data_IF_996435697344
#
_entry.id   IF_996435697344
#
_cell.length_a   1.000
_cell.length_b   1.000
_cell.length_c   1.000
_cell.angle_alpha   90.00
_cell.angle_beta   90.00
_cell.angle_gamma   90.00
#
_symmetry.space_group_name_H-M   'P 1'
#
loop_
_entity.id
_entity.type
_entity.pdbx_description
1 polymer ?
#
# COMPACT_ATOMS: atom_id res chain seq x y z
N UNK A 1 -14.50 -9.10 21.00
CA UNK A 1 -14.02 -10.10 22.46
C UNK A 1 -13.76 -10.93 22.19
N UNK A 2 -14.03 -12.01 20.93
CA UNK A 2 -12.87 -13.46 21.26
C UNK A 2 -11.45 -13.08 21.02
N UNK A 3 -10.71 -12.52 20.33
CA UNK A 3 -9.67 -12.14 20.17
C UNK A 3 -9.10 -11.49 21.49
N UNK A 4 -9.63 -10.78 22.42
CA UNK A 4 -9.03 -11.07 23.86
C UNK A 4 -9.39 -11.97 24.68
N UNK A 5 -10.33 -12.89 24.65
CA UNK A 5 -10.34 -14.08 24.73
C UNK A 5 -9.07 -14.77 24.79
N UNK A 6 -9.19 -15.29 23.63
CA UNK A 6 -7.94 -16.15 22.75
C UNK A 6 -6.59 -15.56 23.21
N UNK A 7 -6.38 -14.40 23.22
CA UNK A 7 -4.90 -13.90 24.20
C UNK A 7 -4.44 -14.43 25.70
N UNK A 8 -6.05 -14.03 26.22
CA UNK A 8 -5.72 -14.51 27.84
C UNK A 8 -5.72 -16.13 28.11
N UNK A 9 -6.05 -16.72 27.18
CA UNK A 9 -5.67 -18.39 27.10
C UNK A 9 -4.62 -18.23 26.97
N UNK A 10 -4.12 -18.24 26.27
CA UNK A 10 -2.18 -18.17 25.93
C UNK A 10 -1.59 -18.04 27.42
N UNK A 11 -1.86 -16.97 28.04
CA UNK A 11 -1.27 -16.06 29.22
C UNK A 11 -1.33 -17.25 29.97
N UNK A 12 -2.92 -18.09 30.38
CA UNK A 12 -3.14 -18.77 31.35
C UNK A 12 -2.57 -20.33 31.30
N UNK A 13 -2.18 -20.66 30.22
CA UNK A 13 -0.50 -21.72 30.17
C UNK A 13 0.29 -21.44 30.86
N UNK A 14 0.77 -20.44 30.89
CA UNK A 14 1.83 -19.87 31.48
C UNK A 14 1.86 -19.77 33.28
N UNK A 15 1.14 -19.32 33.19
CA UNK A 15 0.91 -18.87 34.99
C UNK A 15 1.42 -20.18 35.91
N UNK A 16 0.74 -21.04 35.54
CA UNK A 16 1.41 -22.21 35.96
C UNK A 16 2.98 -22.42 36.69
N UNK A 17 3.26 -22.22 35.27
CA UNK A 17 4.79 -22.30 35.34
C UNK A 17 5.75 -20.90 36.07
N UNK A 18 4.90 -20.06 35.94
CA UNK A 18 5.64 -18.85 36.13
C UNK A 18 5.42 -18.93 37.72
N UNK A 19 4.43 -19.08 38.34
CA UNK A 19 3.82 -19.16 39.99
C UNK A 19 4.84 -20.14 40.44
N UNK A 20 5.08 -21.49 40.01
CA UNK A 20 6.30 -22.54 40.42
C UNK A 20 7.50 -21.81 40.65
N UNK A 21 7.79 -20.81 39.79
CA UNK A 21 9.42 -20.67 39.60
C UNK A 21 9.66 -19.25 40.64
N UNK A 22 8.12 -18.48 40.96
CA UNK A 22 8.20 -17.78 41.49
C UNK A 22 8.35 -18.17 43.12
N UNK A 23 7.33 -19.30 43.37
CA UNK A 23 7.38 -19.64 44.39
C UNK A 23 8.96 -20.64 44.86
N UNK A 24 9.81 -21.08 43.62
CA UNK A 24 11.16 -21.41 43.98
C UNK A 24 12.06 -20.38 44.43
N UNK A 25 12.00 -19.41 43.56
CA UNK A 25 12.77 -18.08 43.74
C UNK A 25 12.62 -18.01 45.28
N UNK A 26 11.52 -17.64 45.44
CA UNK A 26 11.06 -16.86 47.41
C UNK A 26 11.78 -17.79 48.24
N UNK A 27 11.78 -19.66 48.14
CA UNK A 27 12.30 -20.39 49.18
C UNK A 27 13.55 -20.78 48.75
N UNK A 28 14.46 -20.15 47.61
CA UNK A 28 15.69 -20.28 47.79
C UNK A 28 16.29 -18.79 48.08
N UNK A 29 15.94 -18.01 48.13
CA UNK A 29 16.31 -16.49 48.84
C UNK A 29 15.92 -16.51 50.21
N UNK A 30 14.97 -17.35 50.79
CA UNK A 30 14.79 -17.53 52.01
C UNK A 30 15.91 -18.49 52.67
N UNK A 31 15.81 -18.94 52.26
CA UNK A 31 16.51 -20.21 52.29
C UNK A 31 18.31 -19.75 52.62
N UNK A 32 18.51 -19.17 51.79
CA UNK A 32 20.26 -18.26 51.64
C UNK A 32 20.44 -16.95 52.85
N UNK A 33 19.26 -16.12 53.01
CA UNK A 33 18.98 -15.49 53.97
C UNK A 33 19.20 -16.53 55.70
N UNK A 34 18.50 -17.38 55.56
CA UNK A 34 18.96 -18.17 56.81
C UNK A 34 20.14 -18.28 57.32
N UNK A 35 20.67 -19.03 56.20
CA UNK A 35 22.45 -19.53 56.42
C UNK A 35 22.88 -17.89 56.41
N UNK A 36 23.05 -17.30 55.38
CA UNK A 36 23.98 -15.89 55.96
C UNK A 36 23.56 -15.67 57.49
N UNK A 37 22.50 -15.17 57.99
CA UNK A 37 22.41 -15.02 59.49
C UNK A 37 22.63 -15.98 60.18
N UNK A 38 22.77 -17.13 60.14
CA UNK A 38 23.57 -17.98 60.72
C UNK A 38 25.11 -18.27 60.73
N UNK A 39 25.75 -17.77 59.46
CA UNK A 39 26.68 -17.88 59.45
C UNK A 39 27.38 -16.60 59.93
N UNK A 40 26.86 -15.22 60.22
CA UNK A 40 27.21 -13.88 60.98
C UNK A 40 27.21 -14.08 61.80
N UNK A 41 25.98 -14.92 62.63
CA UNK A 41 25.97 -15.41 64.46
C UNK A 41 26.68 -16.08 64.85
N UNK A 42 27.39 -17.16 64.57
CA UNK A 42 27.82 -18.16 64.39
C UNK A 42 29.32 -18.26 64.48
N UNK A 43 29.95 -17.95 63.56
CA UNK A 43 31.32 -17.13 63.29
C UNK A 43 32.04 -16.46 63.89
N UNK A 44 32.74 -16.05 64.99
CA UNK A 44 33.42 -14.95 65.13
C UNK A 44 34.91 -14.76 64.22
N UNK A 45 34.79 -13.58 63.60
CA UNK A 45 36.04 -13.49 63.26
C UNK A 45 36.18 -13.09 61.45
N UNK A 46 34.77 -12.49 61.34
CA UNK A 46 34.59 -11.97 59.80
C UNK A 46 35.29 -11.05 59.38
N UNK A 47 35.80 -10.79 58.31
CA UNK A 47 36.16 -9.48 57.94
C UNK A 47 35.49 -7.94 57.75
N UNK A 48 35.81 -7.00 58.13
CA UNK A 48 35.08 -6.07 58.61
C UNK A 48 34.18 -5.34 57.09
N UNK A 49 34.93 -5.76 55.66
CA UNK A 49 33.89 -5.79 54.69
C UNK A 49 32.66 -6.10 54.65
N UNK A 50 32.31 -7.45 55.53
CA UNK A 50 31.12 -8.02 55.67
C UNK A 50 30.29 -6.91 56.54
N UNK A 51 30.25 -6.39 57.26
CA UNK A 51 29.76 -5.00 58.18
C UNK A 51 28.96 -4.11 57.06
N UNK A 52 30.23 -3.63 55.93
CA UNK A 52 29.82 -2.58 55.23
C UNK A 52 28.72 -3.34 54.51
N UNK A 53 29.11 -4.51 53.53
CA UNK A 53 28.09 -5.38 53.07
C UNK A 53 26.72 -5.50 52.94
N UNK A 54 26.89 -5.89 54.46
CA UNK A 54 25.09 -6.46 55.05
C UNK A 54 24.37 -5.29 56.01
N UNK A 55 25.08 -3.86 55.52
CA UNK A 55 24.51 -2.53 55.98
C UNK A 55 24.30 -3.04 57.71
N UNK A 56 24.82 -3.28 58.63
CA UNK A 56 24.73 -3.64 60.04
C UNK A 56 24.82 -2.27 60.92
N UNK A 57 25.01 -0.92 60.01
CA UNK A 57 25.78 0.53 60.82
C UNK A 57 23.83 0.93 60.84
N UNK A 58 22.65 0.09 59.93
CA UNK A 58 21.34 0.21 60.10
C UNK A 58 20.65 -0.70 60.82
N UNK A 59 19.44 -0.51 61.49
CA UNK A 59 18.85 -0.96 62.89
C UNK A 59 18.09 -1.99 61.72
N UNK A 60 18.01 -3.50 62.16
CA UNK A 60 17.47 -4.32 61.92
C UNK A 60 15.90 -4.01 61.07
N UNK A 61 15.03 -3.46 61.68
CA UNK A 61 13.70 -3.28 60.85
C UNK A 61 14.21 -2.82 59.51
N UNK A 62 14.90 -1.39 59.51
CA UNK A 62 15.59 -0.66 58.67
C UNK A 62 15.81 -1.10 57.60
N UNK A 63 16.79 -2.02 57.65
CA UNK A 63 17.61 -3.06 56.91
C UNK A 63 16.82 -3.49 55.87
N UNK A 64 15.64 -4.68 56.57
CA UNK A 64 14.39 -4.87 55.84
C UNK A 64 13.76 -3.84 54.64
N UNK A 65 13.53 -3.31 55.05
CA UNK A 65 12.21 -1.42 54.14
C UNK A 65 13.52 -1.47 53.38
N UNK A 66 14.80 -1.16 53.29
CA UNK A 66 15.79 -0.80 52.03
C UNK A 66 15.79 -1.52 51.01
N UNK A 67 16.20 -2.47 51.65
CA UNK A 67 16.13 -3.96 50.42
C UNK A 67 14.80 -4.36 49.52
N UNK A 68 13.78 -4.09 50.21
CA UNK A 68 12.46 -4.34 49.87
C UNK A 68 11.91 -3.00 48.87
N UNK A 69 12.32 -1.68 49.13
CA UNK A 69 12.20 -1.12 48.26
C UNK A 69 12.89 -0.64 46.98
N UNK A 70 14.33 -0.81 47.12
CA UNK A 70 15.30 -1.12 45.73
C UNK A 70 14.99 -2.30 45.47
N UNK A 71 14.70 -3.61 45.60
CA UNK A 71 14.23 -4.53 45.08
C UNK A 71 12.67 -4.44 44.02
N UNK A 72 11.84 -3.83 45.01
CA UNK A 72 10.51 -3.41 44.20
C UNK A 72 10.79 -2.32 43.09
N UNK A 73 12.12 -1.21 42.86
CA UNK A 73 12.48 -0.53 41.90
C UNK A 73 12.82 -1.13 41.03
N UNK A 74 13.78 -2.17 41.23
CA UNK A 74 14.76 -3.24 39.98
C UNK A 74 13.54 -3.48 39.06
N UNK A 75 12.39 -4.60 39.90
CA UNK A 75 11.18 -5.24 39.39
C UNK A 75 10.67 -4.45 38.25
N UNK A 76 10.35 -3.23 39.20
CA UNK A 76 9.61 -2.44 38.09
C UNK A 76 10.18 -1.78 36.36
N UNK A 77 11.50 -1.30 37.07
CA UNK A 77 12.47 -1.30 36.00
C UNK A 77 12.48 -2.33 34.72
N UNK A 78 12.62 -3.98 35.56
CA UNK A 78 12.74 -4.87 34.33
C UNK A 78 11.68 -5.03 33.99
N UNK A 79 10.16 -5.09 34.44
CA UNK A 79 9.03 -5.15 33.71
C UNK A 79 8.53 -3.84 32.80
N UNK A 80 9.76 -2.36 32.95
CA UNK A 80 9.00 -1.83 32.19
C UNK A 80 10.19 -1.86 30.46
N UNK A 81 11.24 -2.16 31.20
CA UNK A 81 12.45 -2.68 30.01
C UNK A 81 11.69 -3.65 29.10
N UNK A 82 10.86 -4.75 29.37
CA UNK A 82 10.42 -5.89 28.73
C UNK A 82 9.20 -5.16 28.02
N UNK A 83 8.33 -4.77 28.28
CA UNK A 83 7.04 -3.57 27.17
C UNK A 83 7.94 -3.08 25.96
N UNK A 84 8.92 -2.83 26.04
CA UNK A 84 9.83 -2.17 25.07
C UNK A 84 9.81 -3.60 23.97
N UNK A 85 9.77 -4.26 24.40
CA UNK A 85 10.37 -5.48 23.24
C UNK A 85 9.87 -6.54 22.73
N UNK A 86 8.14 -6.63 23.04
CA UNK A 86 7.40 -6.96 22.47
C UNK A 86 6.60 -6.70 21.10
N UNK A 87 6.74 -6.37 20.16
CA UNK A 87 6.76 -6.12 19.18
C UNK A 87 6.96 -6.34 17.95
N UNK A 88 6.80 -7.97 17.94
CA UNK A 88 7.44 -8.34 16.45
C UNK A 88 5.90 -8.42 16.27
N UNK A 89 6.06 -7.93 14.97
CA UNK A 89 4.71 -8.29 13.79
C UNK A 89 4.84 -9.65 13.07
N UNK A 90 3.86 -9.76 13.34
CA UNK A 90 3.62 -11.47 12.67
C UNK A 90 3.75 -11.34 11.21
N UNK A 91 4.37 -12.12 10.74
CA UNK A 91 4.55 -12.49 9.45
C UNK A 91 2.90 -13.17 9.01
N UNK A 92 2.38 -12.73 8.35
CA UNK A 92 0.78 -13.46 7.74
C UNK A 92 1.38 -14.44 6.17
N UNK A 93 0.96 -15.55 6.46
CA UNK A 93 0.85 -16.26 5.15
C UNK A 93 2.09 -17.21 5.10
N UNK A 94 2.85 -18.50 5.05
CA UNK A 94 3.73 -19.03 4.50
C UNK A 94 2.91 -19.71 3.55
N UNK A 95 2.91 -20.05 2.05
CA UNK A 95 3.04 -21.09 1.27
C UNK A 95 2.58 -22.37 2.07
N UNK A 96 1.73 -23.08 1.55
CA UNK A 96 1.47 -24.90 1.52
C UNK A 96 2.70 -25.82 1.18
N UNK A 97 4.19 -25.18 0.57
CA UNK A 97 5.40 -25.86 0.71
C UNK A 97 6.29 -26.27 1.36
N UNK A 98 6.59 -26.71 2.27
CA UNK A 98 7.13 -27.09 3.48
C UNK A 98 8.60 -26.90 3.29
N UNK A 99 9.12 -26.29 2.24
CA UNK A 99 10.44 -25.64 2.72
C UNK A 99 10.56 -24.12 3.31
N UNK A 100 10.89 -24.39 4.70
CA UNK A 100 11.49 -23.30 5.56
C UNK A 100 12.78 -22.62 4.66
N UNK A 101 13.21 -22.51 3.69
CA UNK A 101 14.03 -21.93 3.64
C UNK A 101 14.84 -20.39 4.39
N UNK A 102 15.19 -20.82 5.51
CA UNK A 102 16.02 -19.28 5.98
C UNK A 102 16.77 -18.80 4.91
N UNK A 103 16.09 -17.83 3.76
CA UNK A 103 17.35 -17.11 2.89
C UNK A 103 17.26 -16.04 3.37
N UNK A 104 18.72 -15.60 4.17
CA UNK A 104 18.72 -14.69 4.33
C UNK A 104 18.88 -13.48 3.30
N UNK A 105 17.79 -12.93 2.93
CA UNK A 105 17.38 -12.74 1.52
C UNK A 105 18.66 -10.99 1.41
N UNK A 106 19.64 -11.25 1.32
CA UNK A 106 20.41 -9.48 0.50
C UNK A 106 19.77 -8.75 -0.37
N UNK A 107 18.58 -9.53 -0.97
CA UNK A 107 18.38 -8.21 -2.13
C UNK A 107 17.26 -7.35 -1.90
N UNK A 108 16.82 -7.57 -0.56
CA UNK A 108 15.74 -6.30 -0.42
C UNK A 108 16.18 -4.89 -0.60
N UNK A 109 16.30 -4.01 -1.91
CA UNK A 109 16.80 -2.83 -2.06
C UNK A 109 15.75 -2.38 -2.08
N UNK A 110 15.16 -1.70 -1.03
CA UNK A 110 14.27 -0.64 -0.69
C UNK A 110 13.21 -0.05 -1.85
N UNK A 111 12.37 -0.79 -2.20
CA UNK A 111 11.15 0.01 -3.72
C UNK A 111 10.44 1.15 -3.05
N UNK A 112 11.12 2.59 -3.82
CA UNK A 112 9.70 3.35 -3.58
C UNK A 112 9.15 3.60 -5.13
N UNK A 113 8.16 3.25 -4.82
CA UNK A 113 7.33 3.67 -6.29
C UNK A 113 6.17 4.77 -6.08
N UNK A 114 6.04 5.28 -7.19
CA UNK A 114 5.18 6.45 -7.42
C UNK A 114 3.99 5.99 -8.08
N UNK A 115 2.77 6.61 -7.80
CA UNK A 115 1.46 5.79 -8.42
C UNK A 115 0.97 7.22 -8.75
N UNK A 116 0.31 7.39 -9.99
CA UNK A 116 -0.33 8.47 -10.33
C UNK A 116 -1.76 7.73 -10.77
N UNK A 117 -3.00 8.02 -10.14
CA UNK A 117 -3.87 7.76 -10.17
C UNK A 117 -4.79 8.97 -8.93
N UNK A 118 -5.84 8.38 -9.53
CA UNK A 118 -7.41 8.90 -8.78
C UNK A 118 -8.01 8.53 -7.73
N UNK A 119 -8.20 8.52 -7.36
CA UNK A 119 -9.19 8.63 -5.79
C UNK A 119 -9.12 6.88 -5.71
N UNK A 120 -10.18 6.73 -6.42
CA UNK A 120 -10.42 5.07 -6.50
C UNK A 120 -9.12 4.01 -6.72
N UNK A 121 -8.76 4.45 -7.57
CA UNK A 121 -7.60 3.74 -8.40
C UNK A 121 -5.99 3.75 -7.34
N UNK A 122 -6.38 4.95 -6.81
CA UNK A 122 -5.47 4.75 -5.07
C UNK A 122 -5.49 3.82 -4.36
N UNK A 123 -6.71 3.75 -3.76
CA UNK A 123 -7.36 2.89 -2.65
C UNK A 123 -7.22 1.07 -3.24
N UNK A 124 -7.07 1.08 -4.48
CA UNK A 124 -7.14 -0.33 -5.06
C UNK A 124 -5.49 -0.93 -5.16
N UNK A 125 -5.06 0.07 -4.97
CA UNK A 125 -3.43 0.11 -4.79
C UNK A 125 -2.69 0.12 -3.32
N UNK A 126 -3.64 0.77 -2.32
CA UNK A 126 -2.75 0.54 -0.85
C UNK A 126 -3.04 -1.00 -0.45
N UNK A 127 -2.70 -2.08 -1.12
CA UNK A 127 -2.75 -3.28 -0.95
C UNK A 127 -0.92 -3.65 -1.38
N UNK A 128 -0.76 -2.78 -2.21
CA UNK A 128 1.17 -2.62 -2.67
C UNK A 128 1.47 -2.18 -1.87
N UNK A 129 1.35 -1.58 -1.21
CA UNK A 129 1.88 -0.48 0.24
C UNK A 129 2.46 -1.89 1.00
N UNK A 130 1.94 -3.10 1.67
CA UNK A 130 2.45 -3.82 2.11
C UNK A 130 3.79 -4.25 1.74
N UNK A 131 3.73 -4.23 0.80
CA UNK A 131 5.27 -4.53 -0.06
C UNK A 131 5.72 -3.91 -0.41
N UNK A 132 5.91 -2.50 0.02
CA UNK A 132 7.10 -1.76 -0.77
C UNK A 132 7.71 -1.04 0.64
N UNK A 133 8.89 -0.48 0.76
CA UNK A 133 9.01 0.29 1.40
C UNK A 133 8.36 2.10 1.61
N UNK A 134 8.27 2.58 0.52
CA UNK A 134 7.69 4.18 0.14
C UNK A 134 7.05 3.93 -1.17
N UNK A 135 5.49 4.48 -0.63
CA UNK A 135 4.54 4.42 -1.85
C UNK A 135 4.32 6.03 -2.03
N UNK A 136 4.00 6.37 -3.06
CA UNK A 136 4.34 8.18 -3.17
C UNK A 136 3.05 8.07 -4.15
N UNK A 137 1.72 8.55 -3.68
CA UNK A 137 0.53 8.51 -4.30
C UNK A 137 0.77 9.92 -5.07
N UNK A 138 0.47 10.50 -6.30
CA UNK A 138 0.78 12.14 -7.46
C UNK A 138 -0.67 11.96 -7.43
N UNK A 139 -1.18 12.75 -7.45
CA UNK A 139 -2.58 12.74 -7.29
C UNK A 139 -3.15 14.25 -8.86
N UNK A 140 -4.41 13.24 -9.31
CA UNK A 140 -4.89 14.56 -10.00
C UNK A 140 -4.14 16.34 -9.85
N UNK A 141 -3.98 17.01 -10.97
CA UNK A 141 -3.42 18.41 -10.70
C UNK A 141 -5.18 19.04 -10.63
N UNK A 142 -6.29 18.27 -10.79
CA UNK A 142 -7.95 18.67 -10.78
C UNK A 142 -8.54 18.84 -9.77
N UNK A 143 -7.99 17.94 -8.52
CA UNK A 143 -8.75 17.62 -7.70
C UNK A 143 -8.04 17.93 -5.95
N UNK A 144 -9.24 18.37 -5.50
CA UNK A 144 -8.93 19.16 -4.20
C UNK A 144 -7.86 18.23 -3.40
N UNK A 145 -7.18 19.13 -2.61
CA UNK A 145 -6.06 18.65 -1.98
C UNK A 145 -6.83 17.94 0.23
N UNK A 146 -7.97 18.69 0.05
CA UNK A 146 -8.44 17.78 1.62
C UNK A 146 -8.81 16.27 1.30
N UNK A 147 -9.21 16.14 -0.14
CA UNK A 147 -9.79 14.42 -0.47
C UNK A 147 -9.38 13.91 0.30
N UNK A 148 -7.71 14.31 0.08
CA UNK A 148 -6.44 13.20 -0.26
C UNK A 148 -5.96 13.26 1.54
N UNK A 149 -5.80 14.79 2.11
CA UNK A 149 -5.89 14.64 3.66
C UNK A 149 -6.47 13.49 3.97
N UNK A 150 -8.02 13.21 3.80
CA UNK A 150 -9.02 12.67 4.70
C UNK A 150 -8.75 11.13 4.06
N UNK A 151 -8.04 10.79 2.89
CA UNK A 151 -7.84 9.48 2.42
C UNK A 151 -6.26 8.62 3.51
N UNK A 152 -5.65 9.44 3.67
CA UNK A 152 -4.11 9.70 4.11
C UNK A 152 -4.79 8.78 5.74
N UNK A 153 -5.65 9.86 6.44
CA UNK A 153 -6.36 9.64 7.98
C UNK A 153 -6.71 8.06 7.78
N UNK A 154 -7.86 7.86 6.86
CA UNK A 154 -8.56 6.63 6.52
C UNK A 154 -7.62 5.27 6.76
N UNK A 155 -6.56 5.46 6.16
CA UNK A 155 -5.66 4.50 5.44
C UNK A 155 -5.19 3.55 6.41
N UNK A 156 -4.51 4.90 7.12
CA UNK A 156 -3.41 4.26 8.46
C UNK A 156 -2.50 3.72 7.72
N UNK A 157 -2.02 3.77 6.44
CA UNK A 157 -0.37 3.33 6.01
C UNK A 157 0.81 3.85 6.22
N UNK A 158 1.77 3.63 6.86
CA UNK A 158 2.40 4.51 7.50
C UNK A 158 3.58 5.27 6.31
N UNK A 159 3.61 4.13 5.10
CA UNK A 159 4.07 4.38 4.16
C UNK A 159 3.66 4.48 3.08
N UNK A 160 2.18 5.32 2.64
CA UNK A 160 2.06 5.57 1.53
C UNK A 160 1.90 7.39 2.17
N UNK A 161 2.22 8.09 1.08
CA UNK A 161 2.39 9.19 1.10
C UNK A 161 1.64 10.09 0.35
N UNK A 162 0.50 10.72 -0.24
CA UNK A 162 -0.14 11.65 -0.66
C UNK A 162 0.65 12.61 -1.40
N UNK A 163 0.73 12.84 -2.25
CA UNK A 163 1.47 14.71 -3.18
C UNK A 163 0.74 15.02 -4.13
N UNK A 164 0.57 16.56 -3.79
CA UNK A 164 0.01 16.98 -4.27
C UNK A 164 0.77 17.64 -5.85
N UNK A 165 0.65 17.31 -6.79
CA UNK A 165 2.22 18.01 -8.03
C UNK A 165 1.84 19.94 -8.08
N UNK A 166 0.68 20.49 -7.44
CA UNK A 166 1.01 21.77 -7.73
C UNK A 166 0.17 22.68 -6.45
N UNK A 167 0.38 23.75 -5.58
CA UNK A 167 -0.38 24.01 -4.35
C UNK A 167 -1.55 24.33 -4.64
N UNK A 168 -2.18 24.64 -5.62
CA UNK A 168 -3.81 24.73 -6.34
C UNK A 168 -3.65 23.87 -7.41
N UNK A 169 -5.49 23.11 -7.39
CA UNK A 169 -6.08 22.54 -8.35
C UNK A 169 -5.94 23.37 -9.60
N UNK A 170 -5.91 22.95 -10.60
CA UNK A 170 -5.79 23.49 -11.91
C UNK A 170 -7.53 22.97 -12.84
N UNK A 171 -7.69 23.90 -13.10
CA UNK A 171 -9.14 23.50 -14.28
C UNK A 171 -8.63 22.73 -15.48
N UNK A 172 -9.07 22.03 -15.80
CA UNK A 172 -8.82 21.03 -16.84
C UNK A 172 -9.99 21.11 -17.80
N UNK A 173 -9.83 21.07 -19.24
CA UNK A 173 -11.13 21.04 -20.01
C UNK A 173 -10.68 19.52 -21.04
N UNK A 174 -11.70 19.36 -21.47
CA UNK A 174 -11.78 18.59 -22.03
C UNK A 174 -12.66 18.86 -23.74
N UNK A 175 -11.82 19.03 -24.41
CA UNK A 175 -12.28 19.12 -26.01
C UNK A 175 -12.83 17.81 -26.45
N UNK A 176 -14.53 17.56 -27.31
CA UNK A 176 -14.79 16.42 -27.86
C UNK A 176 -14.86 16.35 -29.24
N UNK A 177 -14.98 15.80 -29.31
CA UNK A 177 -15.62 15.29 -31.20
C UNK A 177 -16.23 16.49 -31.84
N UNK A 178 -17.20 17.27 -31.43
CA UNK A 178 -18.70 18.42 -31.49
C UNK A 178 -17.55 19.83 -31.57
N UNK A 179 -16.63 19.81 -30.83
CA UNK A 179 -15.82 21.32 -30.27
C UNK A 179 -16.33 21.51 -28.82
N UNK A 180 -17.58 20.77 -28.53
CA UNK A 180 -18.03 20.86 -27.12
C UNK A 180 -16.30 20.79 -25.84
N UNK A 181 -16.64 22.13 -25.13
CA UNK A 181 -15.53 21.75 -24.42
C UNK A 181 -16.33 21.65 -22.54
N UNK A 182 -15.98 20.94 -21.81
CA UNK A 182 -16.39 20.38 -20.73
C UNK A 182 -15.14 19.83 -19.50
N UNK A 183 -15.46 20.87 -18.19
CA UNK A 183 -14.66 20.30 -16.90
C UNK A 183 -14.45 18.94 -16.88
N UNK A 184 -13.52 18.44 -17.02
CA UNK A 184 -12.73 16.96 -16.62
C UNK A 184 -13.30 16.74 -15.51
N UNK A 185 -13.87 17.42 -14.27
CA UNK A 185 -14.38 16.99 -13.11
C UNK A 185 -15.51 16.43 -13.29
N UNK A 186 -16.34 17.22 -14.33
CA UNK A 186 -17.19 16.74 -14.65
C UNK A 186 -18.11 15.58 -15.34
N UNK A 187 -17.16 15.50 -16.03
CA UNK A 187 -17.05 14.73 -17.39
C UNK A 187 -17.93 12.95 -16.94
N UNK A 188 -17.53 12.51 -16.25
CA UNK A 188 -18.37 11.31 -15.45
C UNK A 188 -19.88 12.09 -14.95
N UNK A 189 -20.27 12.68 -14.82
CA UNK A 189 -21.72 13.23 -14.20
C UNK A 189 -22.40 13.55 -15.44
N UNK A 190 -21.86 13.27 -16.75
CA UNK A 190 -23.00 13.41 -17.82
C UNK A 190 -23.11 12.81 -19.05
N UNK A 191 -23.91 11.58 -18.90
CA UNK A 191 -24.15 10.01 -19.35
C UNK A 191 -25.06 10.69 -20.83
N UNK A 192 -25.43 11.57 -21.05
CA UNK A 192 -25.65 12.31 -22.18
C UNK A 192 -23.64 12.30 -23.28
N UNK A 193 -22.78 12.29 -22.79
CA UNK A 193 -21.84 12.04 -23.21
C UNK A 193 -20.87 10.89 -24.03
N UNK A 194 -21.93 9.57 -23.48
CA UNK A 194 -21.84 8.49 -23.98
C UNK A 194 -21.34 8.39 -25.25
N UNK A 195 -22.09 8.76 -26.41
CA UNK A 195 -21.89 8.92 -27.79
C UNK A 195 -20.94 9.87 -28.09
N UNK A 196 -20.33 10.77 -27.65
CA UNK A 196 -19.08 11.65 -27.92
C UNK A 196 -17.72 11.14 -27.33
N UNK A 197 -16.67 11.74 -27.86
CA UNK A 197 -15.45 10.90 -28.16
C UNK A 197 -14.24 12.26 -27.52
N UNK A 198 -13.29 12.01 -26.01
CA UNK A 198 -12.97 13.42 -25.95
C UNK A 198 -11.08 13.59 -26.95
N UNK A 199 -11.32 14.30 -27.66
CA UNK A 199 -10.21 14.28 -28.63
C UNK A 199 -9.45 15.16 -27.81
N UNK A 200 -9.03 16.17 -27.41
CA UNK A 200 -8.14 16.61 -26.13
C UNK A 200 -8.44 17.18 -24.99
N UNK A 201 -7.07 17.36 -24.42
CA UNK A 201 -7.05 17.21 -22.92
C UNK A 201 -6.31 19.57 -23.08
N UNK A 202 -7.09 20.18 -22.63
CA UNK A 202 -6.07 21.49 -22.45
C UNK A 202 -6.20 22.19 -21.11
N UNK A 203 -5.54 22.95 -20.41
CA UNK A 203 -5.69 23.91 -19.60
C UNK A 203 -6.70 24.98 -19.93
N UNK A 204 -7.34 25.34 -18.29
CA UNK A 204 -8.07 26.37 -18.89
C UNK A 204 -7.39 27.38 -19.28
N UNK A 205 -7.37 28.46 -20.08
CA UNK A 205 -7.00 29.50 -20.66
C UNK A 205 -6.39 30.35 -19.50
N UNK A 206 -7.36 30.58 -18.43
CA UNK A 206 -6.89 31.52 -17.07
C UNK A 206 -6.57 31.04 -16.18
N UNK A 207 -6.00 29.35 -16.09
CA UNK A 207 -5.28 28.86 -15.57
C UNK A 207 -3.46 29.00 -15.88
N UNK A 208 -2.83 29.70 -15.38
CA UNK A 208 -1.15 29.74 -15.35
C UNK A 208 -0.70 28.59 -14.92
N UNK A 209 0.05 27.68 -15.17
CA UNK A 209 0.12 26.66 -14.08
C UNK A 209 1.40 27.32 -13.13
N UNK A 210 1.35 27.01 -11.83
CA UNK A 210 2.25 27.15 -11.04
C UNK A 210 3.26 26.20 -11.26
N UNK A 211 4.55 26.49 -10.55
CA UNK A 211 6.02 25.51 -10.34
C UNK A 211 5.28 23.99 -9.89
N UNK A 212 5.89 23.01 -9.89
CA UNK A 212 5.63 21.60 -9.48
C UNK A 212 6.04 21.79 -8.14
N UNK A 213 5.38 21.17 -7.25
CA UNK A 213 6.18 20.99 -5.52
C UNK A 213 7.43 20.03 -5.60
N UNK A 214 8.24 20.51 -5.40
CA UNK A 214 9.55 19.92 -4.69
C UNK A 214 9.75 18.52 -4.29
N UNK A 215 8.56 18.15 -3.90
CA UNK A 215 7.98 16.70 -2.99
C UNK A 215 7.55 15.98 -4.25
N UNK A 216 7.06 16.41 -5.47
CA UNK A 216 6.56 16.05 -6.58
C UNK A 216 7.62 15.15 -7.26
N UNK A 217 9.01 16.31 -7.82
CA UNK A 217 9.84 16.38 -8.42
C UNK A 217 10.77 15.10 -7.62
N UNK A 218 11.14 15.42 -6.38
CA UNK A 218 11.83 14.24 -5.60
C UNK A 218 11.72 13.10 -5.29
N UNK A 219 9.80 12.76 -5.41
CA UNK A 219 9.36 11.60 -5.42
C UNK A 219 9.57 10.62 -7.00
N UNK A 220 8.99 11.76 -8.12
CA UNK A 220 9.74 11.19 -9.26
C UNK A 220 11.11 10.67 -9.53
N UNK A 221 12.27 11.75 -8.76
CA UNK A 221 13.16 11.02 -9.54
C UNK A 221 14.00 10.09 -8.54
N UNK A 222 13.48 9.76 -7.41
CA UNK A 222 13.73 8.45 -6.70
C UNK A 222 12.76 7.85 -6.55
N UNK A 223 11.97 7.25 -7.13
CA UNK A 223 10.97 6.36 -8.01
C UNK A 223 11.80 5.51 -8.47
N UNK A 224 11.94 4.03 -8.17
CA UNK A 224 12.31 2.88 -9.10
C UNK A 224 11.50 2.33 -9.84
N UNK A 225 10.39 2.39 -9.67
CA UNK A 225 8.71 2.26 -10.65
C UNK A 225 7.86 3.41 -10.70
N UNK A 226 7.52 3.48 -11.81
CA UNK A 226 6.05 4.90 -11.75
C UNK A 226 4.69 4.15 -12.32
N UNK A 227 4.22 4.10 -12.02
CA UNK A 227 2.89 3.07 -11.80
C UNK A 227 1.66 4.04 -12.70
N UNK A 228 1.17 4.24 -13.38
CA UNK A 228 0.26 4.87 -14.08
C UNK A 228 -1.25 4.05 -14.12
N UNK A 229 -2.12 4.79 -13.49
CA UNK A 229 -3.36 3.77 -13.03
C UNK A 229 -3.01 2.94 -11.52
N UNK A 230 -4.34 2.03 -11.35
CA UNK A 230 -5.63 1.65 -12.26
C UNK A 230 -6.29 3.34 -12.10
N UNK A 231 -7.15 3.68 -13.24
CA UNK A 231 -8.07 4.95 -12.77
C UNK A 231 -8.30 5.35 -14.48
N UNK A 232 -9.20 6.62 -14.54
CA UNK A 232 -10.12 7.00 -15.26
C UNK A 232 -8.44 7.85 -16.47
N UNK A 233 -8.07 7.24 -17.66
CA UNK A 233 -7.19 7.88 -17.85
C UNK A 233 -7.44 9.45 -18.40
N UNK A 234 -8.42 9.79 -18.52
CA UNK A 234 -8.80 11.49 -19.04
C UNK A 234 -9.22 12.16 -18.21
N UNK A 235 -9.32 11.81 -16.74
CA UNK A 235 -9.75 12.62 -15.59
C UNK A 235 -8.51 12.00 -14.09
N UNK A 236 -8.30 11.30 -14.69
CA UNK A 236 -6.99 10.57 -13.61
C UNK A 236 -5.49 10.93 -14.10
N UNK A 237 -5.14 10.44 -14.57
CA UNK A 237 -3.65 9.97 -15.08
C UNK A 237 -3.22 11.35 -16.44
N UNK A 238 -3.83 11.68 -17.40
CA UNK A 238 -3.28 12.56 -18.27
C UNK A 238 -3.50 14.01 -17.79
N UNK A 239 -4.05 14.37 -16.94
CA UNK A 239 -4.06 15.55 -16.82
C UNK A 239 -2.66 16.38 -16.19
N UNK A 240 -2.25 15.85 -15.48
CA UNK A 240 -0.83 15.79 -14.61
C UNK A 240 0.27 15.68 -16.13
N UNK A 241 -0.27 15.13 -17.25
CA UNK A 241 0.83 15.65 -17.87
C UNK A 241 0.63 16.64 -18.87
N UNK A 242 -0.09 17.61 -18.88
CA UNK A 242 -0.41 18.90 -19.03
C UNK A 242 0.57 19.59 -18.98
N UNK A 243 1.11 19.62 -17.61
CA UNK A 243 1.67 20.27 -17.21
C UNK A 243 3.44 19.56 -17.68
N UNK A 244 4.12 20.76 -18.31
CA UNK A 244 5.60 20.09 -18.93
C UNK A 244 6.25 19.85 -18.34
N UNK A 245 6.60 20.55 -17.27
CA UNK A 245 7.19 20.02 -16.07
C UNK A 245 7.42 18.75 -15.58
N UNK A 246 5.68 18.21 -15.52
CA UNK A 246 5.69 16.78 -14.70
C UNK A 246 6.17 16.08 -15.67
N UNK A 247 5.88 15.78 -17.41
CA UNK A 247 5.94 15.59 -18.79
C UNK A 247 7.23 14.91 -18.59
N UNK A 248 7.96 16.27 -18.29
CA UNK A 248 9.78 15.86 -18.30
C UNK A 248 10.00 15.35 -16.87
N UNK A 249 10.00 15.16 -15.79
CA UNK A 249 10.18 14.86 -14.09
C UNK A 249 9.72 13.29 -14.99
N UNK A 250 8.89 12.82 -14.91
CA UNK A 250 8.51 11.30 -15.35
C UNK A 250 9.28 10.54 -16.63
N UNK A 251 9.38 11.60 -17.48
CA UNK A 251 10.25 10.83 -19.06
C UNK A 251 11.97 10.69 -18.35
N UNK A 252 12.44 11.70 -17.46
CA UNK A 252 13.69 11.98 -17.30
C UNK A 252 14.02 10.82 -16.33
N UNK A 253 13.51 10.24 -15.86
CA UNK A 253 13.33 9.56 -14.35
C UNK A 253 14.10 8.37 -15.03
N UNK A 254 14.82 7.55 -14.27
CA UNK A 254 15.21 5.85 -14.81
C UNK A 254 14.68 4.93 -14.31
N UNK A 255 12.96 5.36 -13.71
CA UNK A 255 12.65 4.48 -12.89
C UNK A 255 11.80 3.96 -14.20
N UNK A 256 11.10 2.83 -14.02
CA UNK A 256 10.46 2.05 -14.56
C UNK A 256 9.12 2.25 -14.62
N UNK A 257 9.08 2.61 -15.64
CA UNK A 257 7.03 3.03 -16.61
C UNK A 257 6.35 2.08 -16.77
N UNK A 258 5.49 2.04 -15.75
CA UNK A 258 4.46 0.76 -15.76
C UNK A 258 2.94 0.97 -15.54
N UNK A 259 1.96 0.83 -16.77
CA UNK A 259 0.60 1.62 -17.06
C UNK A 259 -0.30 -0.26 -17.08
N UNK A 260 -1.38 0.52 -15.57
CA UNK A 260 -2.27 -0.69 -15.19
C UNK A 260 -3.35 0.07 -16.00
N UNK A 261 -3.46 -1.35 -17.21
CA UNK A 261 -4.76 -0.92 -18.22
C UNK A 261 -6.31 -0.80 -17.55
N UNK A 262 -7.22 0.24 -17.85
CA UNK A 262 -8.44 -0.03 -17.05
C UNK A 262 -9.06 -1.55 -17.71
N UNK A 263 -10.29 -1.99 -16.90
CA UNK A 263 -10.62 -3.39 -17.10
C UNK A 263 -11.91 -3.26 -18.27
N UNK A 264 -12.52 -1.92 -18.02
CA UNK A 264 -13.66 -1.38 -19.11
C UNK A 264 -13.23 0.22 -19.97
N UNK A 265 -13.75 0.20 -20.85
CA UNK A 265 -14.17 1.17 -21.70
C UNK A 265 -14.66 2.39 -21.24
N UNK A 266 -14.42 3.45 -20.62
CA UNK A 266 -15.09 4.53 -20.25
C UNK A 266 -16.02 5.59 -21.67
N UNK A 267 -17.53 5.28 -21.22
CA UNK A 267 -18.09 5.98 -22.28
C UNK A 267 -17.87 7.21 -22.49
N UNK A 268 -18.21 7.99 -23.80
CA UNK A 268 -17.39 9.09 -23.86
C UNK A 268 -15.86 9.62 -23.68
N UNK A 269 -15.22 8.60 -23.51
CA UNK A 269 -13.41 9.17 -23.55
C UNK A 269 -13.00 8.10 -24.20
N UNK A 270 -12.60 6.64 -23.62
CA UNK A 270 -12.13 5.48 -24.27
C UNK A 270 -13.26 4.81 -24.76
N UNK A 271 -14.16 5.13 -25.53
CA UNK A 271 -14.83 3.96 -26.13
C UNK A 271 -14.16 3.66 -27.55
N UNK A 272 -14.78 2.28 -27.23
CA UNK A 272 -13.99 1.53 -28.51
C UNK A 272 -11.94 1.37 -28.65
N UNK A 273 -11.78 1.76 -27.30
CA UNK A 273 -10.06 1.80 -26.98
C UNK A 273 -9.64 0.34 -26.96
N UNK A 274 -8.93 0.17 -27.69
CA UNK A 274 -8.04 -1.04 -27.64
C UNK A 274 -7.23 -0.87 -26.33
N UNK A 275 -5.99 -1.96 -26.06
CA UNK A 275 -4.75 -1.66 -25.02
C UNK A 275 -3.60 -0.50 -25.99
N UNK A 276 -3.77 -0.79 -27.13
CA UNK A 276 -2.53 0.37 -28.42
C UNK A 276 -3.04 1.55 -28.04
N UNK A 277 -4.46 1.44 -28.31
CA UNK A 277 -5.24 2.74 -28.08
C UNK A 277 -4.74 4.08 -26.92
N UNK A 278 -4.88 2.95 -25.86
CA UNK A 278 -4.73 3.69 -24.58
C UNK A 278 -3.06 3.70 -24.25
N UNK A 279 -2.02 3.29 -24.73
CA UNK A 279 -0.37 3.28 -24.85
C UNK A 279 -0.45 4.64 -25.81
N UNK A 280 -0.82 4.61 -27.43
CA UNK A 280 -1.03 5.58 -28.20
C UNK A 280 -1.35 7.31 -27.63
N UNK A 281 -2.14 6.83 -26.84
CA UNK A 281 -2.53 8.69 -25.96
C UNK A 281 -1.96 8.95 -25.24
N UNK A 282 -1.48 7.67 -24.01
CA UNK A 282 -0.09 7.97 -23.10
C UNK A 282 1.12 8.60 -23.50
N UNK A 283 1.53 8.32 -24.89
CA UNK A 283 2.66 8.11 -26.00
C UNK A 283 2.59 9.66 -26.22
N UNK A 284 1.43 10.43 -26.48
CA UNK A 284 1.08 11.52 -26.76
C UNK A 284 0.93 12.53 -25.95
N UNK A 285 0.06 12.28 -24.87
CA UNK A 285 0.73 13.57 -23.35
C UNK A 285 1.67 13.44 -22.92
N UNK A 286 2.15 11.86 -22.40
CA UNK A 286 3.34 12.00 -21.40
C UNK A 286 4.60 12.30 -22.70
N UNK A 287 4.46 11.81 -23.99
CA UNK A 287 5.97 11.75 -24.42
C UNK A 287 6.55 11.24 -23.90
N UNK A 288 6.26 9.61 -23.87
CA UNK A 288 6.62 8.46 -23.25
C UNK A 288 5.90 7.17 -23.94
N UNK A 289 6.67 6.45 -24.22
CA UNK A 289 6.33 4.89 -23.83
C UNK A 289 6.57 4.21 -22.97
N UNK A 290 5.12 3.52 -22.25
CA UNK A 290 5.59 2.96 -20.83
C UNK A 290 6.55 1.73 -21.31
N UNK A 291 6.68 1.48 -20.21
CA UNK A 291 7.82 -0.07 -20.21
C UNK A 291 7.25 -0.94 -20.82
N UNK A 292 6.21 -1.24 -19.54
CA UNK A 292 5.45 -2.45 -19.12
C UNK A 292 4.11 -1.94 -19.25
N UNK A 293 3.19 -2.73 -19.40
CA UNK A 293 1.37 -2.61 -19.49
C UNK A 293 0.91 -3.79 -19.14
N UNK A 294 0.02 -3.70 -17.78
CA UNK A 294 -0.76 -4.67 -17.25
C UNK A 294 -2.25 -4.94 -17.50
N UNK A 295 -2.77 -5.70 -18.23
CA UNK A 295 -3.51 -6.15 -18.68
C UNK A 295 -4.45 -7.22 -17.66
N UNK A 296 -5.57 -7.06 -17.76
CA UNK A 296 -6.99 -8.01 -17.11
C UNK A 296 -7.11 -9.48 -18.08
N UNK A 297 -6.37 -10.68 -17.90
CA UNK A 297 -6.31 -11.69 -18.79
C UNK A 297 -7.90 -12.54 -18.43
N UNK A 298 -8.35 -11.91 -17.11
CA UNK A 298 -9.71 -13.28 -16.95
C UNK A 298 -10.74 -12.52 -17.61
N UNK A 299 -11.69 -13.53 -18.15
CA UNK A 299 -12.78 -13.29 -18.91
C UNK A 299 -13.82 -12.60 -17.94
N UNK A 300 -14.48 -11.93 -17.93
CA UNK A 300 -16.06 -11.15 -16.94
C UNK A 300 -16.60 -11.77 -17.88
N UNK A 301 -17.51 -12.56 -16.71
CA UNK A 301 -18.88 -13.11 -16.33
C UNK A 301 -20.02 -12.35 -17.61
N UNK A 302 -20.34 -13.16 -18.26
CA UNK A 302 -20.71 -12.64 -19.63
C UNK A 302 -22.54 -11.96 -18.78
N UNK A 303 -23.26 -12.35 -17.85
CA UNK A 303 -24.28 -11.64 -17.20
C UNK A 303 -23.62 -9.76 -16.83
N UNK A 304 -22.30 -10.11 -16.01
CA UNK A 304 -21.62 -8.51 -15.96
C UNK A 304 -21.39 -7.99 -17.21
N UNK A 305 -20.74 -8.66 -18.45
CA UNK A 305 -20.99 -7.65 -19.46
C UNK A 305 -22.04 -7.29 -19.99
N UNK A 306 -23.12 -7.82 -19.98
CA UNK A 306 -24.27 -7.28 -20.19
C UNK A 306 -25.13 -6.24 -19.71
N UNK A 307 -24.56 -6.21 -18.53
CA UNK A 307 -24.86 -4.51 -17.89
C UNK A 307 -24.09 -3.20 -18.18
N UNK A 308 -22.94 -3.87 -18.24
CA UNK A 308 -21.86 -3.05 -18.53
C UNK A 308 -22.05 -2.54 -20.14
N UNK A 309 -22.29 -3.36 -20.96
CA UNK A 309 -22.83 -3.00 -22.06
C UNK A 309 -24.19 -1.53 -22.03
N UNK A 310 -24.80 -2.12 -21.19
CA UNK A 310 -26.17 -1.17 -21.41
C UNK A 310 -26.02 0.24 -20.68
N UNK A 311 -24.50 0.53 -20.27
CA UNK A 311 -24.02 1.60 -19.99
C UNK A 311 -22.93 2.53 -20.97
N UNK A 312 -22.85 1.52 -22.74
CA UNK A 312 -22.16 2.09 -22.95
C UNK A 312 -20.69 1.59 -22.82
N UNK A 313 -20.64 0.28 -21.97
CA UNK A 313 -18.57 -0.40 -21.60
C UNK A 313 -18.84 -1.41 -22.29
N UNK A 314 -17.26 -1.69 -22.54
CA UNK A 314 -17.04 -2.64 -23.51
C UNK A 314 -15.99 -3.20 -22.49
N UNK A 315 -15.07 -4.50 -22.51
CA UNK A 315 -14.17 -5.00 -21.89
C UNK A 315 -13.11 -4.78 -22.76
N UNK A 316 -11.63 -4.04 -22.14
CA UNK A 316 -10.43 -3.75 -22.81
C UNK A 316 -9.39 -5.28 -22.68
N UNK A 317 -9.18 -5.97 -23.82
CA UNK A 317 -8.63 -7.28 -23.83
C UNK A 317 -7.92 -7.00 -24.91
N UNK A 318 -7.05 -8.12 -25.07
CA UNK A 318 -5.82 -8.27 -26.13
C UNK A 318 -6.72 -8.48 -27.43
N UNK A 319 -6.37 -8.50 -28.53
CA UNK A 319 -6.96 -9.37 -29.75
C UNK A 319 -6.12 -10.49 -30.31
N UNK A 320 -6.51 -11.21 -30.66
CA UNK A 320 -5.71 -12.46 -31.31
C UNK A 320 -4.46 -12.17 -32.37
N UNK A 321 -4.58 -10.79 -32.99
CA UNK A 321 -3.60 -9.87 -33.78
C UNK A 321 -2.75 -9.47 -33.03
N UNK A 322 -3.13 -9.24 -31.83
CA UNK A 322 -1.75 -8.63 -30.78
C UNK A 322 -0.77 -9.27 -30.53
N UNK A 323 -1.56 -10.67 -30.48
CA UNK A 323 0.23 -11.81 -30.30
C UNK A 323 1.03 -12.64 -31.32
N UNK A 324 0.94 -11.34 -32.86
CA UNK A 324 1.65 -11.50 -33.16
C UNK A 324 3.35 -11.22 -33.52
N UNK A 325 3.11 -10.59 -32.39
CA UNK A 325 4.68 -10.13 -31.71
C UNK A 325 4.55 -10.60 -29.97
N UNK A 326 5.28 -11.90 -29.88
CA UNK A 326 4.96 -12.17 -29.20
C UNK A 326 7.06 -11.96 -28.67
N UNK A 327 7.09 -11.48 -27.44
CA UNK A 327 8.55 -11.42 -26.27
C UNK A 327 8.35 -12.37 -25.23
N UNK A 328 9.91 -12.92 -25.23
CA UNK A 328 9.92 -13.60 -23.63
C UNK A 328 10.49 -12.02 -22.79
N UNK A 329 10.33 -12.52 -21.31
CA UNK A 329 10.90 -11.42 -20.96
C UNK A 329 12.48 -12.09 -20.50
N UNK A 330 13.46 -11.36 -19.60
CA UNK A 330 14.48 -11.79 -18.89
C UNK A 330 14.18 -12.24 -18.26
N UNK A 331 14.96 -13.84 -17.78
CA UNK A 331 14.92 -14.20 -16.80
C UNK A 331 14.26 -15.43 -16.53
N UNK A 332 12.44 -15.65 -17.59
CA UNK A 332 12.09 -16.41 -17.71
C UNK A 332 12.20 -17.81 -17.84
N UNK A 333 12.21 -18.84 -16.33
CA UNK A 333 12.21 -20.16 -16.67
C UNK A 333 11.01 -20.71 -16.46
N UNK A 334 9.56 -20.37 -16.67
CA UNK A 334 8.47 -21.10 -15.47
C UNK A 334 7.24 -19.81 -16.91
N UNK A 335 7.38 -19.18 -18.32
CA UNK A 335 6.29 -19.13 -18.98
C UNK A 335 5.64 -17.82 -19.13
N UNK A 336 5.63 -16.83 -18.60
CA UNK A 336 4.93 -15.70 -18.32
C UNK A 336 5.75 -15.18 -19.88
N UNK A 337 4.53 -15.33 -21.24
CA UNK A 337 4.70 -14.48 -22.15
C UNK A 337 3.99 -13.61 -22.27
N UNK A 338 4.97 -11.84 -23.10
CA UNK A 338 4.37 -11.13 -23.13
C UNK A 338 4.23 -10.81 -24.16
N UNK A 339 3.51 -10.17 -24.93
CA UNK A 339 3.66 -9.33 -26.09
C UNK A 339 3.63 -7.80 -26.42
N UNK A 340 4.54 -7.30 -27.52
CA UNK A 340 5.15 -6.25 -27.48
C UNK A 340 3.80 -5.36 -28.73
N UNK A 341 3.52 -4.14 -27.44
CA UNK A 341 2.52 -3.20 -28.42
C UNK A 341 2.77 -1.61 -28.54
N UNK A 342 2.76 -1.38 -29.45
CA UNK A 342 3.16 -0.12 -29.34
C UNK A 342 4.21 0.50 -28.83
N UNK A 343 5.44 -0.69 -28.67
CA UNK A 343 7.15 -0.57 -27.81
C UNK A 343 6.85 -0.99 -26.80
N UNK A 344 5.62 -1.15 -25.93
CA UNK A 344 4.98 -1.31 -24.85
C UNK A 344 5.46 -2.99 -24.47
N UNK A 345 5.77 -3.39 -23.26
CA UNK A 345 5.64 -4.88 -23.14
C UNK A 345 4.37 -5.44 -22.58
N UNK A 346 3.88 -5.97 -23.19
CA UNK A 346 2.29 -6.31 -22.45
C UNK A 346 2.53 -7.63 -22.03
N UNK A 347 1.30 -7.55 -20.64
CA UNK A 347 1.88 -8.79 -19.79
C UNK A 347 0.11 -8.80 -19.53
N UNK A 348 -0.35 -9.79 -19.34
CA UNK A 348 -1.65 -10.58 -19.35
C UNK A 348 -1.45 -11.27 -17.61
N UNK A 349 -2.26 -10.84 -17.10
CA UNK A 349 -2.81 -11.39 -15.49
C UNK A 349 -4.30 -11.94 -15.08
N UNK A 350 -4.63 -12.17 -14.12
CA UNK A 350 -5.46 -12.25 -13.19
C UNK A 350 -5.93 -10.67 -12.60
N UNK A 351 -6.69 -9.41 -12.88
CA UNK A 351 -6.48 -8.33 -11.97
C UNK A 351 -7.75 -8.17 -11.99
N UNK A 352 -8.45 -9.15 -12.11
CA UNK A 352 -10.21 -8.13 -11.49
C UNK A 352 -11.09 -9.17 -10.47
N UNK A 353 -12.02 -8.63 -9.34
CA UNK A 353 -12.77 -9.06 -8.96
C UNK A 353 -14.12 -8.44 -8.91
N UNK A 354 -15.73 -9.51 -8.85
CA UNK A 354 -16.44 -9.20 -9.19
C UNK A 354 -16.45 -8.87 -7.85
N UNK A 355 -17.51 -7.48 -7.08
CA UNK A 355 -17.47 -7.34 -6.06
C UNK A 355 -19.40 -6.81 -5.74
N UNK A 356 -19.99 -7.19 -4.68
CA UNK A 356 -21.01 -6.82 -4.82
C UNK A 356 -21.50 -5.47 -4.03
N UNK A 357 -21.85 -4.24 -4.61
CA UNK A 357 -21.73 -3.15 -4.02
C UNK A 357 -23.13 -2.76 -3.46
N UNK A 358 -23.10 -2.35 -2.45
CA UNK A 358 -24.93 -1.97 -2.28
C UNK A 358 -25.03 -0.43 -2.46
N UNK A 359 -25.35 0.06 -3.31
CA UNK A 359 -25.73 1.41 -3.46
C UNK A 359 -27.20 1.57 -2.75
N UNK A 360 -27.27 2.59 -1.85
CA UNK A 360 -28.61 3.25 -1.32
C UNK A 360 -29.08 4.44 -2.55
N UNK A 361 -30.07 4.42 -3.08
CA UNK A 361 -31.10 5.48 -4.10
C UNK A 361 -30.57 6.86 -3.04
N UNK A 362 -30.27 8.24 -3.92
CA UNK A 362 -30.37 9.05 -3.15
C UNK A 362 -31.67 9.49 -2.67
N UNK A 363 -32.36 9.55 -4.18
CA UNK A 363 -34.26 9.49 -4.01
C UNK A 363 -34.55 8.76 -2.42
N UNK A 364 -33.93 7.77 -2.70
CA UNK A 364 -34.62 6.83 -1.17
C UNK A 364 -34.10 5.80 -0.58
N UNK A 365 -33.49 6.29 0.56
CA UNK A 365 -32.36 5.75 1.33
C UNK A 365 -32.75 4.53 2.07
N UNK A 366 -33.87 4.57 1.74
CA UNK A 366 -34.24 2.80 2.36
C UNK A 366 -34.37 1.47 1.40
N UNK A 367 -34.00 2.35 0.20
CA UNK A 367 -34.00 1.10 -0.96
C UNK A 367 -32.62 1.10 -0.90
N UNK A 368 -31.97 -0.47 -0.56
CA UNK A 368 -30.28 -0.45 -0.89
C UNK A 368 -30.72 -1.40 -2.12
N UNK A 369 -30.05 -1.88 -3.50
CA UNK A 369 -29.93 -2.11 -4.56
C UNK A 369 -28.31 -2.64 -4.64
N UNK A 370 -28.47 -4.39 -4.86
CA UNK A 370 -27.37 -4.82 -4.57
C UNK A 370 -27.11 -4.84 -6.12
N UNK A 371 -25.78 -3.99 -6.42
CA UNK A 371 -25.23 -4.07 -8.38
C UNK A 371 -23.80 -4.70 -7.72
N UNK A 372 -23.57 -5.68 -8.42
CA UNK A 372 -22.65 -6.47 -9.19
C UNK A 372 -21.44 -4.97 -9.72
N UNK A 373 -20.16 -4.93 -9.00
CA UNK A 373 -19.35 -3.85 -9.93
C UNK A 373 -18.15 -4.70 -10.29
N UNK A 374 -17.43 -4.23 -11.05
CA UNK A 374 -16.25 -5.01 -11.68
C UNK A 374 -15.03 -4.25 -11.33
N UNK A 375 -14.24 -4.63 -10.47
CA UNK A 375 -12.86 -3.66 -10.07
C UNK A 375 -11.99 -4.40 -10.14
N UNK A 376 -10.90 -3.66 -10.13
CA UNK A 376 -9.25 -4.46 -10.04
C UNK A 376 -9.26 -4.86 -8.66
N UNK A 377 -8.74 -5.90 -8.57
CA UNK A 377 -8.72 -6.72 -7.45
C UNK A 377 -6.90 -6.23 -6.42
N UNK A 378 -7.41 -5.13 -5.52
CA UNK A 378 -6.02 -4.89 -5.28
C UNK A 378 -5.28 -5.67 -4.59
N UNK A 379 -5.23 -6.88 -4.42
CA UNK A 379 -3.93 -8.14 -3.88
C UNK A 379 -3.91 -8.52 -5.07
N UNK A 380 -4.49 -8.99 -6.28
CA UNK A 380 -4.15 -9.75 -6.98
C UNK A 380 -3.25 -8.57 -8.11
N UNK A 381 -3.28 -7.19 -7.88
CA UNK A 381 -2.51 -6.67 -8.71
C UNK A 381 -1.06 -6.03 -8.09
N UNK A 382 -1.56 -6.04 -6.53
CA UNK A 382 0.14 -6.01 -5.97
C UNK A 382 0.74 -6.98 -6.24
N UNK A 383 0.55 -8.41 -5.88
CA UNK A 383 1.48 -9.56 -6.52
C UNK A 383 1.72 -9.38 -7.61
N UNK A 384 1.02 -9.25 -8.83
CA UNK A 384 1.56 -8.94 -10.60
C UNK A 384 2.41 -7.71 -11.00
N UNK A 385 1.75 -6.43 -9.89
CA UNK A 385 3.10 -5.50 -9.92
C UNK A 385 4.43 -5.97 -9.07
N UNK A 386 4.78 -6.43 -7.84
CA UNK A 386 5.78 -6.82 -7.34
C UNK A 386 6.38 -7.80 -8.20
N UNK A 387 5.70 -9.39 -8.78
CA UNK A 387 6.19 -9.88 -9.27
C UNK A 387 6.92 -9.52 -10.64
N UNK A 388 6.95 -8.25 -11.36
CA UNK A 388 6.91 -7.73 -11.99
C UNK A 388 8.21 -6.72 -11.90
N UNK A 389 8.21 -6.09 -11.28
CA UNK A 389 9.39 -5.37 -10.28
C UNK A 389 10.38 -6.54 -9.87
N UNK A 390 10.10 -7.85 -9.66
CA UNK A 390 11.56 -8.18 -9.34
C UNK A 390 12.26 -9.00 -10.12
N UNK A 391 11.71 -8.97 -11.74
CA UNK A 391 12.40 -9.07 -13.03
C UNK A 391 12.87 -8.54 -13.61
N UNK A 392 12.84 -7.01 -13.11
CA UNK A 392 13.00 -5.64 -13.77
C UNK A 392 14.49 -5.16 -12.95
#
# INVERSE_FOLDING_TARGET
MKQIINRLSALRHLIPSLSLTFVGIVLLSLGVAYLFIHAYRTVEGLPEVVWWLTLQFLPRPWRGILLLVIGLLVLAGGIWQLSGVVVIPRPQQVPADGELVLGYDRTHRPRRVVVISGGAGMLVLAGLSEQVDRMTCIVPITDPVEYYYRASGLLNQPNVYYVVPTPEPLDVVAELDDGTLIDVRHIHLHPELAERYVCRLHLNKESVPPPLTRVTLEALREADAIILGPGSLFESILPNFLLAEFAEAVRSSSAKKIFVCNLMTEPGRTSGFRVADHIRVIKEYAGLTPDYVLVNAQRIDPETTRIYAAAHQTPVYLDPSDYEEMATLPGDVHGQRGVIIEGSMVIEADLSAAVIQYTTSLDNPLQSRAVRVLRHDGQKLAAALIELMRRM
#
